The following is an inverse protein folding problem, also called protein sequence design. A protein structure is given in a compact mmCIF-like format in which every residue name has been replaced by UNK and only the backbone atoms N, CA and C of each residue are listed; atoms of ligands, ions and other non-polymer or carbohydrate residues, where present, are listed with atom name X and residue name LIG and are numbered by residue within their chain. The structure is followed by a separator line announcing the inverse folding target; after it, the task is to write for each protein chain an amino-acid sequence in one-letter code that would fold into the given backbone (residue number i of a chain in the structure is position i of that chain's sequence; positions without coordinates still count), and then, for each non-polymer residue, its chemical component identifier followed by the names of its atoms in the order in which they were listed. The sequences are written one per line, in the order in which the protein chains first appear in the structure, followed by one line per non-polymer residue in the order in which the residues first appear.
data_IF_462777045516
#
_entry.id   IF_462777045516
#
_cell.length_a   1.000
_cell.length_b   1.000
_cell.length_c   1.000
_cell.angle_alpha   90.00
_cell.angle_beta   90.00
_cell.angle_gamma   90.00
#
_symmetry.space_group_name_H-M   'P 1'
#
loop_
_entity.id
_entity.type
_entity.pdbx_description
1 polymer ?
#
# COMPACT_ATOMS: atom_id res chain seq x y z
N UNK A 1 30.24 -32.33 -39.15
CA UNK A 1 29.27 -32.72 -39.72
C UNK A 1 27.81 -32.57 -39.82
N UNK A 2 26.92 -31.73 -40.41
CA UNK A 2 25.70 -32.19 -40.94
C UNK A 2 25.30 -32.60 -40.01
N UNK A 3 23.68 -31.82 -39.76
CA UNK A 3 22.80 -31.05 -40.69
C UNK A 3 21.67 -30.80 -39.75
N UNK A 4 21.56 -29.89 -40.69
CA UNK A 4 20.26 -28.68 -41.37
C UNK A 4 19.06 -30.04 -41.58
N UNK A 5 18.29 -29.31 -40.84
CA UNK A 5 16.75 -29.29 -41.36
C UNK A 5 15.50 -28.17 -41.36
N UNK A 6 15.74 -27.65 -42.33
CA UNK A 6 14.79 -26.53 -42.59
C UNK A 6 13.24 -27.71 -42.15
N UNK A 7 12.34 -27.13 -42.10
CA UNK A 7 10.56 -27.18 -42.69
C UNK A 7 10.58 -25.97 -42.54
N UNK A 8 9.34 -25.98 -43.45
CA UNK A 8 8.62 -24.51 -43.91
C UNK A 8 6.88 -24.72 -43.45
N UNK A 9 6.32 -23.52 -43.67
CA UNK A 9 5.47 -22.86 -44.32
C UNK A 9 3.45 -23.80 -43.06
N UNK A 10 3.13 -22.96 -42.70
CA UNK A 10 1.53 -22.46 -43.32
C UNK A 10 1.03 -21.45 -43.15
N UNK A 11 0.65 -20.55 -43.90
CA UNK A 11 -0.15 -19.04 -43.94
C UNK A 11 -1.66 -20.22 -43.53
N UNK A 12 -2.29 -19.28 -42.42
CA UNK A 12 -3.47 -19.39 -42.03
C UNK A 12 -4.57 -17.62 -41.70
N UNK A 13 -4.66 -17.51 -43.10
CA UNK A 13 -6.00 -16.11 -42.82
C UNK A 13 -6.69 -15.38 -42.00
N UNK A 14 -7.07 -14.17 -41.64
CA UNK A 14 -7.80 -13.45 -41.13
C UNK A 14 -8.82 -13.84 -41.08
N UNK A 15 -9.16 -13.06 -38.93
CA UNK A 15 -10.43 -12.65 -39.27
C UNK A 15 -10.54 -11.17 -38.32
N UNK A 16 -10.73 -10.43 -38.66
CA UNK A 16 -11.88 -8.94 -38.48
C UNK A 16 -12.77 -9.22 -38.01
N UNK A 17 -12.96 -8.93 -36.58
CA UNK A 17 -14.31 -8.58 -35.80
C UNK A 17 -14.33 -7.30 -35.20
N UNK A 18 -14.80 -6.24 -35.88
CA UNK A 18 -15.16 -5.27 -35.57
C UNK A 18 -16.61 -5.25 -34.55
N UNK A 19 -16.31 -5.17 -32.96
CA UNK A 19 -17.83 -5.19 -32.49
C UNK A 19 -17.84 -3.70 -31.45
N UNK A 20 -17.88 -2.29 -32.38
CA UNK A 20 -19.09 -1.42 -31.86
C UNK A 20 -19.80 -1.87 -30.92
N UNK A 21 -20.06 -1.66 -29.87
CA UNK A 21 -20.95 -1.75 -28.52
C UNK A 21 -20.80 -0.71 -28.04
N UNK A 22 -22.28 -0.56 -28.20
CA UNK A 22 -23.23 0.83 -27.64
C UNK A 22 -23.02 1.26 -26.37
N UNK A 23 -23.40 2.76 -26.41
CA UNK A 23 -23.03 3.52 -24.60
C UNK A 23 -24.83 2.86 -24.63
N UNK A 24 -24.50 2.05 -23.22
CA UNK A 24 -25.54 1.89 -21.94
C UNK A 24 -25.76 3.16 -21.22
N UNK A 25 -26.46 3.67 -20.93
CA UNK A 25 -26.72 4.60 -20.01
C UNK A 25 -27.95 3.65 -18.88
N UNK A 26 -26.68 3.02 -17.85
CA UNK A 26 -26.67 2.29 -16.27
C UNK A 26 -27.80 3.80 -15.95
N UNK A 27 -29.41 3.75 -15.80
CA UNK A 27 -29.75 4.76 -14.77
C UNK A 27 -29.54 3.69 -13.40
N UNK A 28 -28.46 4.11 -12.65
CA UNK A 28 -28.97 4.12 -10.98
C UNK A 28 -29.99 3.92 -10.36
N UNK A 29 -30.87 2.54 -9.80
CA UNK A 29 -32.57 3.36 -9.31
C UNK A 29 -31.32 3.83 -7.47
N UNK A 30 -31.94 4.67 -7.09
CA UNK A 30 -31.57 5.77 -5.72
C UNK A 30 -32.24 4.12 -4.74
N UNK A 31 -31.66 3.70 -4.29
CA UNK A 31 -31.67 3.42 -2.64
C UNK A 31 -31.08 3.48 -1.36
N UNK A 32 -31.75 4.99 -0.96
CA UNK A 32 -31.18 4.94 0.53
C UNK A 32 -30.80 4.12 1.44
N UNK A 33 -29.58 3.90 1.27
CA UNK A 33 -29.21 3.23 3.40
C UNK A 33 -27.89 3.85 3.81
N UNK A 34 -28.53 4.59 4.92
CA UNK A 34 -27.72 5.11 5.58
C UNK A 34 -26.58 4.37 6.38
N UNK A 35 -25.42 4.53 5.70
CA UNK A 35 -23.99 4.00 6.18
C UNK A 35 -23.32 3.44 4.43
N UNK A 36 -23.43 4.30 3.95
CA UNK A 36 -21.90 3.93 2.53
C UNK A 36 -20.86 4.78 3.01
N UNK A 37 -19.77 4.03 3.82
CA UNK A 37 -18.65 4.22 3.48
C UNK A 37 -18.37 4.61 2.09
N UNK A 38 -18.13 5.64 2.03
CA UNK A 38 -17.52 5.56 0.62
C UNK A 38 -16.10 6.06 1.07
N UNK A 39 -15.48 4.51 1.27
CA UNK A 39 -14.23 4.43 1.33
C UNK A 39 -13.38 4.39 -0.04
N UNK A 40 -12.75 5.35 -0.38
CA UNK A 40 -12.46 5.30 -1.72
C UNK A 40 -10.86 4.13 -1.90
N UNK A 41 -11.16 3.46 -2.43
CA UNK A 41 -10.14 2.65 -2.77
C UNK A 41 -9.18 3.28 -3.10
N UNK A 42 -8.39 3.44 -2.75
CA UNK A 42 -6.50 4.41 -3.58
C UNK A 42 -6.61 3.50 -4.46
N UNK A 43 -6.58 4.19 -5.81
CA UNK A 43 -5.70 3.60 -7.15
C UNK A 43 -5.10 3.22 -6.72
N UNK A 44 -4.41 2.14 -7.59
CA UNK A 44 -2.65 2.06 -7.98
C UNK A 44 -2.29 3.45 -8.60
N UNK A 45 -1.21 4.09 -7.75
CA UNK A 45 -0.76 5.19 -8.73
C UNK A 45 -1.51 6.73 -8.07
N UNK A 46 -2.08 6.64 -6.89
CA UNK A 46 -2.48 7.84 -6.42
C UNK A 46 -0.77 8.18 -5.62
N UNK A 47 -0.10 9.09 -6.04
CA UNK A 47 0.98 9.40 -5.09
C UNK A 47 0.96 9.22 -3.35
N UNK A 48 1.80 9.14 -2.96
CA UNK A 48 1.54 8.92 -1.21
C UNK A 48 0.81 10.19 -0.40
N UNK A 49 -0.34 10.23 -0.47
CA UNK A 49 -1.13 11.28 0.47
C UNK A 49 -0.91 10.14 1.58
N UNK A 50 0.71 10.13 2.26
CA UNK A 50 0.72 10.12 3.86
C UNK A 50 -0.49 10.27 4.41
N UNK A 51 -1.47 10.26 5.15
CA UNK A 51 -2.19 10.77 6.10
C UNK A 51 -1.46 10.15 7.34
N UNK A 52 -0.03 10.63 7.97
CA UNK A 52 0.37 9.84 8.83
C UNK A 52 -1.15 9.35 10.27
N UNK A 53 -1.11 8.12 10.29
CA UNK A 53 -2.06 7.72 10.84
C UNK A 53 -1.85 7.83 12.95
N UNK A 54 -0.34 8.42 12.31
CA UNK A 54 0.19 8.68 13.76
C UNK A 54 -0.24 10.02 14.32
N UNK A 55 -0.56 10.95 13.06
CA UNK A 55 -1.40 12.18 13.40
C UNK A 55 -2.22 12.06 14.55
N UNK A 56 -3.21 11.17 13.94
CA UNK A 56 -4.29 10.77 14.80
C UNK A 56 -3.98 9.94 16.03
N UNK A 57 -2.95 9.54 16.16
CA UNK A 57 -2.96 8.74 17.80
C UNK A 57 -2.42 9.95 18.70
N UNK A 58 -3.24 8.97 20.06
CA UNK A 58 -2.45 9.91 21.34
C UNK A 58 -1.59 9.86 21.64
N UNK A 59 -1.50 11.60 22.31
CA UNK A 59 -0.15 11.61 22.13
C UNK A 59 0.72 10.46 23.51
N UNK A 60 -0.28 9.96 23.82
CA UNK A 60 0.83 8.64 25.01
C UNK A 60 1.05 7.76 24.52
N UNK A 61 0.37 7.36 22.76
CA UNK A 61 0.70 5.99 22.08
C UNK A 61 2.28 6.17 21.44
N UNK A 62 2.28 8.05 20.65
CA UNK A 62 3.04 8.42 19.83
C UNK A 62 4.41 7.55 19.83
N UNK A 63 5.04 7.04 21.58
CA UNK A 63 6.34 6.88 21.93
C UNK A 63 6.28 5.15 21.41
N UNK A 64 5.57 4.53 21.79
CA UNK A 64 5.12 3.58 21.47
C UNK A 64 5.46 2.90 20.08
N UNK A 65 4.51 3.36 19.63
CA UNK A 65 3.86 2.99 17.86
C UNK A 65 4.94 3.86 17.29
N UNK A 66 6.54 5.38 17.56
CA UNK A 66 6.97 5.50 17.27
C UNK A 66 8.56 4.27 17.27
N UNK A 67 8.81 3.92 17.92
CA UNK A 67 9.89 3.06 18.17
C UNK A 67 9.52 2.22 17.21
N UNK A 68 7.98 1.10 17.30
CA UNK A 68 7.90 -0.08 16.68
C UNK A 68 8.03 0.55 15.09
N UNK A 69 7.72 1.58 14.84
CA UNK A 69 7.66 2.36 13.35
C UNK A 69 8.82 2.08 13.40
N UNK A 70 9.88 2.74 14.02
CA UNK A 70 11.29 3.02 13.72
C UNK A 70 12.40 1.52 13.47
N UNK A 71 11.70 0.29 14.58
CA UNK A 71 12.22 -0.74 14.36
C UNK A 71 11.63 -1.23 12.74
N UNK A 72 10.38 -1.33 12.37
CA UNK A 72 9.74 -1.69 11.09
C UNK A 72 10.58 -1.42 9.79
N UNK A 73 11.09 0.04 10.11
CA UNK A 73 11.67 0.39 8.66
C UNK A 73 13.31 0.02 8.60
N UNK A 74 13.82 0.15 9.90
CA UNK A 74 15.05 -0.65 10.22
C UNK A 74 15.52 -1.85 9.88
N UNK A 75 14.67 -2.54 10.36
CA UNK A 75 14.66 -3.91 10.48
C UNK A 75 13.59 -5.14 10.36
N UNK A 76 12.87 -4.63 10.39
CA UNK A 76 11.27 -5.39 9.67
C UNK A 76 11.58 -6.08 8.59
N UNK A 77 11.28 -7.28 8.37
CA UNK A 77 11.34 -8.01 7.11
C UNK A 77 9.47 -7.42 6.22
N UNK A 78 10.17 -7.50 4.66
CA UNK A 78 9.05 -7.20 3.92
C UNK A 78 8.18 -7.87 4.45
N UNK A 79 6.48 -7.27 4.75
CA UNK A 79 5.41 -8.23 4.94
C UNK A 79 4.76 -8.48 6.60
N UNK A 80 6.45 -8.60 6.91
CA UNK A 80 6.21 -9.10 8.56
C UNK A 80 5.50 -7.94 9.67
N UNK A 81 4.46 -8.22 10.23
CA UNK A 81 4.04 -7.22 11.26
C UNK A 81 4.74 -7.11 12.13
N UNK A 82 5.16 -5.97 12.79
CA UNK A 82 6.28 -5.12 14.13
C UNK A 82 4.83 -4.68 14.85
N UNK A 83 4.40 -5.17 15.42
CA UNK A 83 3.61 -4.65 16.68
C UNK A 83 4.24 -4.14 18.25
N UNK A 84 2.91 -3.08 18.68
CA UNK A 84 3.26 -2.12 19.52
C UNK A 84 1.97 -2.22 20.50
N UNK A 85 1.79 -1.72 21.71
CA UNK A 85 1.09 -2.06 22.75
C UNK A 85 1.11 -0.73 23.61
N UNK A 86 0.30 0.24 23.93
CA UNK A 86 0.22 0.64 25.22
C UNK A 86 -0.50 0.17 26.39
N UNK A 87 0.31 0.07 27.54
CA UNK A 87 -0.61 -0.59 28.77
C UNK A 87 -1.13 0.50 29.21
N UNK A 88 -1.25 2.07 29.42
CA UNK A 88 -1.81 3.25 30.04
C UNK A 88 -3.16 3.32 28.85
N UNK A 89 -3.73 3.43 27.82
CA UNK A 89 -4.27 3.77 26.72
C UNK A 89 -5.20 2.28 26.49
N UNK A 90 -4.22 1.22 26.35
CA UNK A 90 -5.03 -0.58 26.25
C UNK A 90 -5.06 -0.35 24.64
N UNK A 91 -4.49 1.08 23.75
CA UNK A 91 -4.59 0.80 22.46
C UNK A 91 -2.98 0.66 21.76
N UNK A 92 -3.14 -0.76 20.90
CA UNK A 92 -2.32 -1.33 20.16
C UNK A 92 -2.28 -1.12 18.59
N UNK A 93 -1.59 -1.66 17.99
CA UNK A 93 -1.12 -1.40 16.45
C UNK A 93 -0.26 -2.59 15.70
N UNK A 94 0.09 -2.62 14.48
CA UNK A 94 0.94 -3.24 13.92
C UNK A 94 1.41 -2.72 12.49
N UNK A 95 3.19 -2.91 12.58
CA UNK A 95 3.43 -1.88 11.50
C UNK A 95 4.12 -2.74 10.69
N UNK A 96 3.71 -2.70 8.92
CA UNK A 96 4.13 -3.66 8.46
C UNK A 96 4.90 -3.25 7.23
N UNK A 97 6.58 -3.59 7.55
CA UNK A 97 7.33 -2.99 6.20
C UNK A 97 7.17 -3.51 4.88
N UNK A 98 7.17 -3.22 3.72
CA UNK A 98 7.74 -3.09 2.62
C UNK A 98 9.35 -3.00 1.96
N UNK A 99 9.58 -4.06 0.51
CA UNK A 99 10.99 -4.48 0.58
C UNK A 99 11.79 -3.29 0.21
N UNK A 100 12.85 -2.75 0.60
CA UNK A 100 13.20 -1.14 0.57
C UNK A 100 13.53 -1.53 -1.08
N UNK A 101 13.79 -0.24 -1.64
CA UNK A 101 13.95 0.01 -2.47
C UNK A 101 14.78 1.94 -3.00
N UNK A 102 15.16 2.23 -3.90
CA UNK A 102 16.02 3.12 -4.17
C UNK A 102 15.38 4.43 -4.55
N UNK A 103 15.72 5.20 -3.96
CA UNK A 103 14.56 6.62 -4.53
C UNK A 103 15.63 8.00 -4.81
N UNK A 104 16.16 8.38 -5.28
CA UNK A 104 17.06 9.40 -5.28
C UNK A 104 18.57 9.55 -4.70
N UNK A 105 18.62 8.27 -4.83
CA UNK A 105 19.94 7.85 -4.24
C UNK A 105 19.57 7.42 -2.68
N UNK A 106 18.87 7.68 -1.83
CA UNK A 106 18.39 7.36 -1.02
C UNK A 106 17.46 5.79 -0.84
N UNK A 107 17.91 4.93 0.62
CA UNK A 107 16.92 4.22 0.75
C UNK A 107 15.46 4.61 0.94
N UNK A 108 14.50 3.94 0.64
CA UNK A 108 12.96 4.23 1.28
C UNK A 108 12.21 3.24 1.44
N UNK A 109 11.55 2.57 2.03
CA UNK A 109 10.60 1.82 2.43
C UNK A 109 9.14 2.43 2.67
N UNK A 110 7.82 1.38 1.37
CA UNK A 110 6.68 1.89 2.26
C UNK A 110 6.69 0.74 3.54
N UNK A 111 5.44 1.23 3.84
CA UNK A 111 4.45 1.00 4.86
C UNK A 111 2.95 0.59 5.02
N UNK A 112 2.72 -0.40 6.03
CA UNK A 112 1.50 0.34 6.34
C UNK A 112 1.09 0.07 7.82
N UNK A 113 0.43 0.92 8.49
CA UNK A 113 0.18 0.76 9.91
C UNK A 113 -1.19 0.93 10.56
N UNK A 114 -1.34 -0.09 10.81
CA UNK A 114 -2.86 -0.36 11.33
C UNK A 114 -2.82 -0.25 12.70
N UNK A 115 -3.68 0.57 13.57
CA UNK A 115 -4.18 0.89 14.98
C UNK A 115 -5.66 1.00 15.18
N UNK A 116 -5.42 0.31 16.74
CA UNK A 116 -6.56 -0.39 16.97
C UNK A 116 -7.30 0.53 18.34
N UNK A 117 -7.89 1.31 18.00
CA UNK A 117 -8.76 2.36 18.96
C UNK A 117 -10.19 1.71 19.43
N UNK A 118 -10.19 1.51 20.21
CA UNK A 118 -11.70 0.59 21.42
C UNK A 118 -11.94 -0.24 20.02
N UNK A 119 -10.80 -1.07 19.89
CA UNK A 119 -11.05 -2.67 18.99
C UNK A 119 -11.62 -1.79 17.43
N UNK A 120 -11.53 -0.84 17.37
CA UNK A 120 -11.76 -0.18 15.91
C UNK A 120 -10.47 -0.21 15.03
N UNK A 121 -10.41 -0.96 13.94
CA UNK A 121 -9.09 -0.80 13.15
C UNK A 121 -8.99 0.61 12.50
N UNK A 122 -8.28 1.50 12.37
CA UNK A 122 -7.47 2.60 11.27
C UNK A 122 -6.09 2.00 10.67
N UNK A 123 -6.64 2.10 9.49
CA UNK A 123 -4.77 1.89 8.78
C UNK A 123 -4.40 3.01 7.87
N UNK A 124 -3.72 3.43 7.82
CA UNK A 124 -2.67 4.30 6.70
C UNK A 124 -1.40 3.51 6.29
N UNK A 125 -1.52 4.09 5.26
CA UNK A 125 -0.03 3.84 4.45
C UNK A 125 1.22 4.53 4.29
N UNK A 126 1.84 4.73 4.04
CA UNK A 126 3.23 6.01 4.06
C UNK A 126 4.21 5.14 3.34
N UNK A 127 5.08 6.09 2.87
CA UNK A 127 6.73 5.61 2.78
C UNK A 127 7.71 6.93 3.27
N UNK A 128 8.48 5.65 4.01
CA UNK A 128 10.02 6.76 4.50
C UNK A 128 10.95 5.98 3.81
N UNK A 129 12.03 7.52 4.18
CA UNK A 129 13.36 7.22 3.15
C UNK A 129 14.78 7.50 4.18
N UNK A 130 15.58 6.86 3.87
CA UNK A 130 16.49 7.07 5.28
C UNK A 130 17.77 8.15 4.74
N UNK A 131 17.71 9.27 5.68
CA UNK A 131 18.42 10.15 5.61
C UNK A 131 20.08 9.89 5.70
N UNK A 132 20.86 10.65 5.38
CA UNK A 132 22.44 10.71 5.18
C UNK A 132 23.11 10.35 6.83
N UNK A 133 22.41 10.82 8.12
CA UNK A 133 22.27 10.67 9.71
C UNK A 133 21.99 9.72 9.59
N UNK A 134 21.20 8.51 9.06
CA UNK A 134 20.13 7.42 9.05
C UNK A 134 18.90 7.39 10.00
N UNK A 135 18.97 8.44 9.32
CA UNK A 135 17.28 9.03 10.63
C UNK A 135 16.41 8.34 9.37
N UNK A 136 15.05 8.33 9.79
CA UNK A 136 14.09 8.05 8.72
C UNK A 136 13.15 9.44 8.85
N UNK A 137 12.92 9.84 7.24
CA UNK A 137 11.95 10.95 7.21
C UNK A 137 11.01 10.86 6.51
N UNK A 138 9.63 10.88 6.48
CA UNK A 138 7.88 10.48 5.77
C UNK A 138 8.49 11.35 4.41
N UNK A 139 7.92 10.82 3.40
CA UNK A 139 8.09 10.75 1.98
C UNK A 139 6.67 11.84 1.99
N UNK A 140 6.39 12.66 1.55
CA UNK A 140 5.56 13.89 1.47
C UNK A 140 4.87 14.07 -0.16
#
# INVERSE_FOLDING_TARGET
MAGFRIVAAALGCLALAACAGDGGLSTSPAGGGPNAFTGSVPTPGAGPSAIPVTAALDPRDRPAAGAAHLRALQFGEPGAPVAWRNPETGHHGTIVPGPAYQSNGQTCREFSHTVYVDNRPQTGRGSSCRSADGSWTPLS
#
